data_IF_546238393869
#
_entry.id   IF_546238393869
#
_cell.length_a   1.000
_cell.length_b   1.000
_cell.length_c   1.000
_cell.angle_alpha   90.00
_cell.angle_beta   90.00
_cell.angle_gamma   90.00
#
_symmetry.space_group_name_H-M   'P 1'
#
loop_
_entity.id
_entity.type
_entity.pdbx_description
1 polymer ?
#
# COMPACT_ATOMS: atom_id res chain seq x y z
N UNK A 1 -17.36 -7.75 -18.82
CA UNK A 1 -16.85 -8.63 -17.50
C UNK A 1 -16.29 -6.78 -16.99
N UNK A 2 -16.69 -6.48 -15.97
CA UNK A 2 -15.76 -5.10 -15.31
C UNK A 2 -14.72 -5.68 -14.89
N UNK A 3 -13.60 -4.35 -15.69
CA UNK A 3 -12.49 -4.86 -14.88
C UNK A 3 -11.92 -4.67 -13.39
N UNK A 4 -11.72 -5.65 -13.00
CA UNK A 4 -11.44 -5.84 -11.82
C UNK A 4 -10.56 -5.09 -11.25
N UNK A 5 -10.51 -4.45 -9.60
CA UNK A 5 -9.38 -3.41 -9.40
C UNK A 5 -8.01 -4.33 -9.16
N UNK A 6 -7.00 -3.04 -9.46
CA UNK A 6 -5.84 -4.41 -9.64
C UNK A 6 -4.76 -3.37 -8.60
N UNK A 7 -4.61 -4.49 -7.23
CA UNK A 7 -3.62 -3.85 -6.52
C UNK A 7 -2.30 -4.83 -6.59
N UNK A 8 -1.37 -3.42 -6.91
CA UNK A 8 0.30 -4.63 -6.33
C UNK A 8 0.83 -4.45 -5.12
N UNK A 9 1.40 -5.90 -4.78
CA UNK A 9 1.49 -5.94 -3.35
C UNK A 9 2.93 -6.46 -3.27
N UNK A 10 4.00 -5.87 -1.89
CA UNK A 10 5.18 -6.60 -2.25
C UNK A 10 5.06 -6.48 -0.10
N UNK A 11 6.38 -7.05 -0.12
CA UNK A 11 6.78 -7.02 1.36
C UNK A 11 8.22 -7.04 1.01
N UNK A 12 9.21 -7.08 2.44
CA UNK A 12 10.24 -7.65 2.83
C UNK A 12 10.14 -8.86 4.00
N UNK A 13 11.46 -9.56 4.26
CA UNK A 13 11.22 -10.85 4.85
C UNK A 13 10.20 -10.79 6.19
N UNK A 14 10.42 -9.33 7.00
CA UNK A 14 9.45 -9.26 8.40
C UNK A 14 8.04 -8.86 7.95
N UNK A 15 7.75 -8.86 6.50
CA UNK A 15 6.33 -8.51 6.18
C UNK A 15 5.42 -9.77 5.39
N UNK A 16 6.72 -10.92 5.23
CA UNK A 16 6.08 -11.77 4.33
C UNK A 16 4.73 -12.61 5.00
N UNK A 17 4.54 -12.43 5.90
CA UNK A 17 3.57 -13.43 6.81
C UNK A 17 2.25 -12.45 6.60
N UNK A 18 2.43 -11.32 6.66
CA UNK A 18 1.00 -10.28 6.47
C UNK A 18 1.19 -10.07 5.52
N UNK A 19 1.88 -10.02 4.22
CA UNK A 19 1.57 -9.70 2.95
C UNK A 19 0.45 -11.20 2.91
N UNK A 20 0.83 -12.58 2.65
CA UNK A 20 0.16 -13.34 2.43
C UNK A 20 -1.60 -13.50 3.06
N UNK A 21 -1.88 -12.92 4.26
CA UNK A 21 -3.28 -12.63 5.26
C UNK A 21 -3.41 -11.86 4.27
N UNK A 22 -3.15 -10.33 3.89
CA UNK A 22 -4.23 -9.04 2.97
C UNK A 22 -3.79 -9.77 1.27
N UNK A 23 -3.22 -10.68 1.34
CA UNK A 23 -3.55 -11.55 -0.04
C UNK A 23 -4.81 -12.15 -0.11
N UNK A 24 -5.23 -13.06 0.94
CA UNK A 24 -6.41 -14.14 1.30
C UNK A 24 -7.45 -12.87 1.14
N UNK A 25 -7.21 -12.35 1.95
CA UNK A 25 -8.75 -10.72 2.59
C UNK A 25 -8.83 -9.88 0.92
N UNK A 26 -7.91 -9.92 -0.01
CA UNK A 26 -8.58 -8.80 -1.32
C UNK A 26 -8.81 -10.05 -1.86
N UNK A 27 -8.20 -11.65 -2.33
CA UNK A 27 -8.71 -11.88 -3.32
C UNK A 27 -10.55 -12.09 -3.13
N UNK A 28 -10.35 -12.72 -1.42
CA UNK A 28 -11.78 -13.18 -1.21
C UNK A 28 -12.74 -11.84 -1.64
N UNK A 29 -12.40 -10.62 -1.60
CA UNK A 29 -13.14 -9.35 -1.88
C UNK A 29 -12.86 -8.68 -3.51
N UNK A 30 -12.79 -9.78 -3.94
CA UNK A 30 -12.73 -9.80 -5.77
C UNK A 30 -11.89 -8.48 -6.24
N UNK A 31 -10.92 -8.21 -5.44
CA UNK A 31 -9.18 -7.82 -6.04
C UNK A 31 -8.54 -8.29 -7.16
N UNK A 32 -7.85 -8.13 -7.89
CA UNK A 32 -6.98 -8.74 -8.80
C UNK A 32 -5.59 -7.99 -8.19
N UNK A 33 -4.99 -9.15 -7.73
CA UNK A 33 -3.38 -8.79 -7.65
C UNK A 33 -2.33 -9.08 -8.09
N UNK A 34 -1.58 -8.64 -7.94
CA UNK A 34 0.11 -8.41 -8.96
C UNK A 34 1.26 -8.90 -7.69
N UNK A 35 1.25 -9.68 -7.30
CA UNK A 35 2.38 -10.15 -6.10
C UNK A 35 3.34 -10.06 -6.28
N UNK A 36 4.30 -9.14 -5.76
CA UNK A 36 6.27 -8.42 -6.23
C UNK A 36 7.00 -9.24 -5.98
N UNK A 37 6.65 -10.23 -4.51
CA UNK A 37 7.05 -10.68 -3.68
C UNK A 37 7.56 -10.17 -2.05
N UNK A 38 8.58 -10.66 -1.42
CA UNK A 38 9.16 -12.28 -1.58
C UNK A 38 8.48 -13.36 -1.69
N UNK A 39 8.67 -14.45 -1.95
CA UNK A 39 8.19 -15.68 -2.13
C UNK A 39 8.41 -16.43 -0.94
N UNK A 40 9.11 -16.26 -0.23
CA UNK A 40 9.77 -16.80 1.08
C UNK A 40 9.80 -15.68 2.66
N UNK A 41 10.20 -16.12 3.64
CA UNK A 41 10.59 -15.47 4.70
C UNK A 41 11.91 -15.16 4.41
N UNK A 42 12.67 -15.85 3.93
CA UNK A 42 14.68 -15.36 3.62
C UNK A 42 14.81 -14.21 3.47
N UNK A 43 15.88 -13.62 3.99
CA UNK A 43 16.08 -11.93 4.01
C UNK A 43 16.48 -11.70 2.69
N UNK A 44 15.72 -10.26 2.84
CA UNK A 44 15.72 -10.01 1.87
C UNK A 44 15.89 -7.97 1.99
N UNK A 45 15.95 -6.89 0.65
CA UNK A 45 16.21 -5.74 0.51
C UNK A 45 14.87 -4.47 0.27
N UNK A 46 13.95 -4.48 1.24
CA UNK A 46 12.79 -3.98 1.08
C UNK A 46 12.74 -2.51 -0.32
N UNK A 47 14.44 -2.20 -0.10
CA UNK A 47 13.83 -1.26 -1.30
C UNK A 47 13.38 -1.97 -2.92
N UNK A 48 14.20 -2.88 -3.02
CA UNK A 48 13.97 -3.56 -4.31
C UNK A 48 12.63 -3.84 -4.27
N UNK A 49 11.38 -4.53 -3.62
CA UNK A 49 10.63 -4.59 -4.02
C UNK A 49 9.34 -3.61 -3.76
N UNK A 50 9.76 -2.37 -3.06
CA UNK A 50 8.88 -1.23 -2.93
C UNK A 50 9.22 -0.66 -4.31
N UNK A 51 10.15 -0.49 -4.98
CA UNK A 51 10.30 -0.24 -6.69
C UNK A 51 9.37 -1.16 -7.46
N UNK A 52 9.33 -2.29 -7.58
CA UNK A 52 8.31 -2.84 -8.19
C UNK A 52 7.06 -2.66 -8.54
N UNK A 53 6.71 -2.24 -6.74
CA UNK A 53 4.66 -1.50 -6.87
C UNK A 53 4.80 -0.37 -7.25
N UNK A 54 5.91 0.52 -6.47
CA UNK A 54 5.91 1.83 -7.78
C UNK A 54 5.66 1.98 -8.93
N UNK A 55 6.77 0.94 -9.60
CA UNK A 55 6.86 1.15 -11.16
C UNK A 55 5.23 0.21 -11.73
N UNK A 56 4.50 -0.73 -11.47
CA UNK A 56 3.48 -1.16 -11.68
C UNK A 56 2.35 0.48 -11.78
N UNK A 57 2.04 1.40 -10.12
CA UNK A 57 1.54 2.31 -10.82
C UNK A 57 1.89 3.14 -11.51
N UNK A 58 2.83 3.33 -11.82
CA UNK A 58 3.36 4.50 -12.63
C UNK A 58 3.71 4.38 -13.76
N UNK A 59 3.35 2.86 -14.31
CA UNK A 59 3.14 2.14 -15.81
C UNK A 59 1.56 2.38 -15.74
N UNK A 60 0.62 2.43 -14.94
CA UNK A 60 -0.80 2.00 -14.88
C UNK A 60 -1.04 0.63 -14.84
N UNK A 61 0.15 -0.34 -14.81
CA UNK A 61 -0.30 -1.37 -14.12
C UNK A 61 -1.38 -2.46 -13.19
N UNK A 62 -1.03 -1.21 -12.39
CA UNK A 62 -2.21 -1.29 -11.31
C UNK A 62 -2.38 0.12 -10.32
N UNK A 63 -3.90 -0.15 -9.90
CA UNK A 63 -4.58 0.66 -9.98
C UNK A 63 -4.12 1.40 -8.49
N UNK A 64 -3.33 0.66 -7.23
CA UNK A 64 -2.88 1.05 -5.66
C UNK A 64 -1.85 -0.21 -5.74
N UNK A 65 -1.06 0.49 -4.53
CA UNK A 65 -0.11 -0.28 -3.81
C UNK A 65 -0.66 -0.76 -2.19
N UNK A 66 0.23 -1.81 -2.08
CA UNK A 66 0.14 -2.28 -0.61
C UNK A 66 1.78 -2.45 -0.51
N UNK A 67 2.52 -2.10 0.77
CA UNK A 67 4.11 -2.50 1.21
C UNK A 67 4.07 -2.58 2.40
N UNK A 68 4.90 -3.80 2.66
CA UNK A 68 5.10 -3.88 4.41
C UNK A 68 6.21 -4.67 4.37
N UNK A 69 6.81 -4.01 5.84
CA UNK A 69 7.96 -4.53 6.12
C UNK A 69 7.96 -4.05 7.46
N UNK A 70 9.19 -4.35 7.97
CA UNK A 70 9.26 -4.39 9.93
C UNK A 70 8.50 -3.13 10.29
N UNK A 71 8.61 -1.99 9.80
CA UNK A 71 7.90 -0.69 10.61
C UNK A 71 7.54 -0.08 9.80
N UNK A 72 7.51 -0.49 8.40
CA UNK A 72 6.61 0.48 7.37
C UNK A 72 7.27 1.54 6.72
N UNK A 73 8.10 2.00 7.46
CA UNK A 73 8.73 3.60 7.22
C UNK A 73 9.31 3.57 6.37
N UNK A 74 10.77 2.06 6.33
CA UNK A 74 11.75 2.03 4.94
C UNK A 74 10.71 2.18 3.48
N UNK A 75 9.92 1.34 3.72
CA UNK A 75 8.51 1.20 2.69
C UNK A 75 8.71 2.79 1.69
N UNK A 76 7.78 3.30 2.61
CA UNK A 76 7.46 4.60 2.83
C UNK A 76 8.27 5.94 1.92
N UNK A 77 9.49 5.59 2.94
CA UNK A 77 10.47 6.62 2.34
C UNK A 77 11.37 6.10 1.03
N UNK A 78 11.04 4.36 0.47
CA UNK A 78 11.83 4.51 -0.89
C UNK A 78 10.41 5.10 -1.87
N UNK A 79 9.23 4.53 -1.49
CA UNK A 79 7.88 4.85 -2.52
C UNK A 79 7.36 6.36 -2.82
N UNK A 80 7.95 7.04 -1.12
CA UNK A 80 7.65 8.62 -1.99
C UNK A 80 9.07 9.14 -2.73
N UNK A 81 9.87 8.88 -3.18
CA UNK A 81 10.84 8.74 -3.98
C UNK A 81 10.22 9.20 -4.97
N UNK A 82 9.60 7.87 -5.85
CA UNK A 82 8.39 8.07 -7.36
C UNK A 82 7.78 9.32 -7.22
N UNK A 83 8.05 9.69 -8.40
CA UNK A 83 6.59 10.53 -9.29
C UNK A 83 5.83 10.26 -9.34
N UNK A 84 4.65 10.78 -8.74
CA UNK A 84 3.34 10.63 -8.74
C UNK A 84 2.89 9.51 -7.14
N UNK A 85 3.71 9.09 -7.30
CA UNK A 85 3.84 8.08 -5.61
C UNK A 85 3.34 9.18 -4.67
N UNK A 86 1.98 8.51 -3.83
CA UNK A 86 2.25 9.15 -2.32
C UNK A 86 1.81 7.84 -1.37
N UNK A 87 3.08 7.25 -0.90
CA UNK A 87 2.99 6.64 -0.23
C UNK A 87 2.74 6.75 1.57
N UNK A 88 1.53 6.18 2.28
CA UNK A 88 1.09 6.72 3.68
C UNK A 88 1.30 5.97 4.32
N UNK A 89 2.64 5.66 5.77
CA UNK A 89 2.85 4.75 6.81
C UNK A 89 1.10 4.58 7.78
N UNK A 90 0.05 4.10 7.78
CA UNK A 90 -0.70 3.56 8.40
C UNK A 90 -0.42 2.73 9.66
N UNK A 91 -0.87 3.24 10.77
CA UNK A 91 -1.13 2.13 11.99
C UNK A 91 -2.31 2.00 12.46
N UNK A 92 -3.34 2.46 11.83
CA UNK A 92 -4.93 2.56 12.55
C UNK A 92 -5.38 2.94 11.67
N UNK A 93 -6.89 2.98 11.56
CA UNK A 93 -7.94 2.61 10.29
C UNK A 93 -8.30 4.41 10.24
N UNK A 94 -8.00 5.22 11.45
CA UNK A 94 -8.17 6.95 11.44
C UNK A 94 -6.82 7.61 10.71
N UNK A 95 -5.69 7.28 10.73
CA UNK A 95 -4.75 7.53 9.55
C UNK A 95 -4.91 7.40 8.71
N UNK A 96 -5.19 5.94 8.03
CA UNK A 96 -5.83 5.03 6.69
C UNK A 96 -6.13 6.36 6.31
N UNK A 97 -7.82 6.21 7.00
CA UNK A 97 -8.90 7.41 6.17
C UNK A 97 -8.55 8.68 5.96
N UNK A 98 -7.83 9.67 6.92
CA UNK A 98 -6.96 10.19 6.77
C UNK A 98 -5.58 10.44 5.41
N UNK A 99 -4.67 9.31 5.49
CA UNK A 99 -4.15 9.57 4.31
C UNK A 99 -4.95 9.38 3.08
N UNK A 100 -6.23 8.38 2.78
CA UNK A 100 -6.98 8.36 1.24
C UNK A 100 -7.74 10.19 1.56
N UNK A 101 -8.51 10.37 2.31
CA UNK A 101 -9.21 11.29 2.42
C UNK A 101 -8.74 12.75 1.84
N UNK A 102 -7.82 12.97 2.58
CA UNK A 102 -6.85 13.89 2.27
C UNK A 102 -5.80 13.86 1.90
N UNK A 103 -4.80 13.03 0.83
CA UNK A 103 -3.82 12.99 0.71
C UNK A 103 -4.06 12.35 -0.98
N UNK A 104 -4.68 11.81 -1.14
CA UNK A 104 -5.36 11.21 -2.02
C UNK A 104 -4.01 10.03 -2.12
N UNK A 105 -3.64 9.20 -1.03
CA UNK A 105 -2.17 8.21 -0.65
C UNK A 105 -2.64 6.87 -2.38
N UNK A 106 -1.95 6.62 -3.05
CA UNK A 106 -1.71 5.53 -3.27
C UNK A 106 -1.48 4.44 -3.05
N UNK A 107 -0.40 4.74 -2.22
CA UNK A 107 0.11 3.43 -1.86
C UNK A 107 -0.19 3.24 -0.18
N UNK A 108 -0.62 2.31 0.53
CA UNK A 108 -0.63 2.08 1.74
C UNK A 108 0.80 0.98 2.55
N UNK A 109 1.20 2.05 3.61
CA UNK A 109 2.10 1.03 3.90
C UNK A 109 2.22 0.51 5.72
N UNK A 110 2.51 -0.32 5.74
CA UNK A 110 2.56 -1.11 7.04
C UNK A 110 3.48 -1.64 7.66
N UNK A 111 3.35 -1.71 9.42
CA UNK A 111 4.71 -2.43 10.14
C UNK A 111 3.88 -3.56 10.14
N UNK A 112 4.79 -4.52 10.22
CA UNK A 112 4.53 -6.10 10.50
C UNK A 112 4.92 -6.17 11.84
N UNK A 113 5.64 -5.45 12.13
CA UNK A 113 6.11 -5.43 14.06
C UNK A 113 5.27 -4.64 15.03
N UNK A 114 4.40 -3.85 13.89
CA UNK A 114 3.58 -2.70 14.31
C UNK A 114 2.29 -2.50 14.92
N UNK A 115 1.41 -3.13 13.87
CA UNK A 115 0.38 -3.88 13.81
C UNK A 115 0.02 -4.81 14.08
N UNK A 116 -1.07 -5.50 14.38
CA UNK A 116 -1.40 -7.16 14.43
C UNK A 116 -2.33 -7.25 13.09
N UNK A 117 -2.68 -8.70 12.51
CA UNK A 117 -3.39 -8.72 11.59
C UNK A 117 -4.96 -8.40 11.24
N UNK A 118 -5.38 -8.28 12.35
CA UNK A 118 -7.07 -7.76 12.48
C UNK A 118 -6.80 -6.00 11.99
N UNK A 119 -5.73 -5.36 12.77
CA UNK A 119 -4.96 -3.68 12.31
C UNK A 119 -5.11 -3.47 11.27
N UNK A 120 -3.92 -4.95 10.30
CA UNK A 120 -3.40 -4.29 9.08
C UNK A 120 -4.60 -3.97 8.24
N UNK A 121 -5.73 -5.87 8.37
CA UNK A 121 -6.99 -5.68 7.68
C UNK A 121 -7.84 -4.39 7.69
N UNK A 122 -7.95 -3.81 8.73
CA UNK A 122 -8.90 -2.83 8.95
C UNK A 122 -8.42 -1.69 8.42
N UNK A 123 -7.15 -1.77 8.33
CA UNK A 123 -6.47 -0.47 7.78
C UNK A 123 -6.93 -0.94 6.13
N UNK A 124 -6.23 -2.24 5.27
CA UNK A 124 -6.62 -2.09 3.99
C UNK A 124 -8.03 -1.85 4.16
N UNK A 125 -8.84 -2.33 4.44
CA UNK A 125 -10.62 -2.30 4.11
C UNK A 125 -11.01 -0.91 4.46
N UNK A 126 -10.59 -0.14 4.99
CA UNK A 126 -10.32 1.22 4.99
C UNK A 126 -9.72 2.04 3.97
N UNK A 127 -8.86 2.03 3.50
CA UNK A 127 -7.81 2.47 2.50
C UNK A 127 -8.27 2.10 1.05
N UNK A 128 -8.86 1.29 0.93
CA UNK A 128 -9.81 0.84 -0.48
C UNK A 128 -11.81 1.61 -0.73
N UNK A 129 -12.29 1.38 1.18
CA UNK A 129 -13.08 1.75 0.87
C UNK A 129 -13.49 3.31 0.73
N UNK A 130 -12.17 4.05 1.35
CA UNK A 130 -12.35 5.77 1.75
C UNK A 130 -12.01 6.44 0.71
N UNK A 131 -13.00 7.24 -0.04
CA UNK A 131 -12.39 8.05 -1.57
C UNK A 131 -11.92 9.26 -1.12
N UNK A 132 -11.50 9.91 -2.24
CA UNK A 132 -10.62 11.05 -1.92
C UNK A 132 -11.90 12.30 -1.43
N UNK A 133 -11.46 13.21 -0.81
CA UNK A 133 -12.68 14.21 -0.60
C UNK A 133 -12.40 15.67 -1.67
N UNK A 134 -11.14 16.08 -2.33
CA UNK A 134 -11.17 16.47 -3.00
C UNK A 134 -10.76 18.25 -2.22
N UNK A 135 -11.28 19.00 -3.15
CA UNK A 135 -11.68 20.48 -2.56
C UNK A 135 -10.59 21.35 -2.32
N UNK A 136 -10.30 21.73 -0.65
CA UNK A 136 -9.02 22.10 0.09
C UNK A 136 -7.92 21.37 -0.32
N UNK A 137 -8.33 19.95 -0.33
CA UNK A 137 -6.89 18.82 -0.57
C UNK A 137 -6.23 18.69 -1.91
N UNK A 138 -7.00 18.80 -2.76
CA UNK A 138 -6.53 19.03 -4.59
C UNK A 138 -5.37 19.81 -4.21
N UNK A 139 -5.61 20.83 -4.00
CA UNK A 139 -4.28 22.07 -4.17
C UNK A 139 -2.75 21.41 -3.16
N UNK A 140 -3.04 20.82 -2.07
CA UNK A 140 -2.24 20.16 -1.32
C UNK A 140 -1.63 19.23 -2.08
N UNK A 141 -2.47 18.17 -2.36
CA UNK A 141 -1.80 17.02 -3.87
C UNK A 141 -1.17 17.68 -4.66
N UNK A 142 -1.61 18.21 -5.36
CA UNK A 142 -0.60 19.33 -6.53
C UNK A 142 0.50 20.06 -5.89
N UNK A 143 0.83 20.29 -4.43
CA UNK A 143 2.17 21.04 -4.38
C UNK A 143 2.84 20.17 -3.91
N UNK A 144 2.54 18.55 -3.75
CA UNK A 144 3.47 17.47 -3.21
C UNK A 144 4.86 17.32 -4.42
N UNK A 145 3.57 17.09 -5.76
CA UNK A 145 4.76 16.88 -7.01
C UNK A 145 3.95 15.63 -8.07
#
# INVERSE_FOLDING_TARGET
MAEKFKVSIASDHAGFAMKKKIMEYLESNDFSLIDRGPDSSDSVDYPDFAKKVCNDLVEEDADRGILICGSGQGMAMVANKYKGIRAALCVSEEMTELARAHNDANILTLGARLVDESTAISCVDKFFSTPFEGDRHIKRVNKIG
#
